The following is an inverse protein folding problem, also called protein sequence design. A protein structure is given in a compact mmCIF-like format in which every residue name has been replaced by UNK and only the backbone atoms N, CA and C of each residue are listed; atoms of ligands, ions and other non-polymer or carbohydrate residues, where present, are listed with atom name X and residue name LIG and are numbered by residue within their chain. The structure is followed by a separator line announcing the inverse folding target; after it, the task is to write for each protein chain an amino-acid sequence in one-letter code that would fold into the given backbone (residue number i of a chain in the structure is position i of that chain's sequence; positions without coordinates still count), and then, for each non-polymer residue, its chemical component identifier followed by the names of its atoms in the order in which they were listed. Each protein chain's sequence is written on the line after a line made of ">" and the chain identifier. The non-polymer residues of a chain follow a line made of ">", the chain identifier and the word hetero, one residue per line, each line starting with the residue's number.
data_IF_845674109880
#
_entry.id   IF_845674109880
#
_cell.length_a   1.000
_cell.length_b   1.000
_cell.length_c   1.000
_cell.angle_alpha   90.00
_cell.angle_beta   90.00
_cell.angle_gamma   90.00
#
_symmetry.space_group_name_H-M   'P 1'
#
loop_
_entity.id
_entity.type
_entity.pdbx_description
1 polymer ?
#
# COMPACT_ATOMS: atom_id res chain seq x y z
N UNK A 1 -28.14 23.67 -7.71
CA UNK A 1 -27.17 22.55 -6.47
C UNK A 1 -28.32 22.07 -5.09
N UNK A 2 -28.33 21.03 -5.41
CA UNK A 2 -29.05 20.89 -3.93
C UNK A 2 -28.62 21.10 -2.54
N UNK A 3 -28.54 21.51 -2.09
CA UNK A 3 -28.36 21.57 -0.10
C UNK A 3 -28.49 20.35 0.52
N UNK A 4 -27.32 19.42 0.62
CA UNK A 4 -27.94 18.08 1.23
C UNK A 4 -28.14 18.44 2.74
N UNK A 5 -29.14 17.96 3.22
CA UNK A 5 -29.56 18.60 4.97
C UNK A 5 -28.56 17.66 6.02
N UNK A 6 -28.56 18.09 6.96
CA UNK A 6 -27.68 17.81 8.09
C UNK A 6 -28.36 16.47 8.70
N UNK A 7 -29.43 15.98 8.16
CA UNK A 7 -30.26 14.73 8.71
C UNK A 7 -30.08 13.32 7.94
N UNK A 8 -28.95 13.75 6.84
CA UNK A 8 -28.47 12.19 6.58
C UNK A 8 -27.88 11.44 8.02
N UNK A 9 -28.69 10.12 8.51
CA UNK A 9 -28.00 9.56 9.38
C UNK A 9 -26.18 9.10 9.40
N UNK A 10 -25.51 9.03 10.12
CA UNK A 10 -24.28 8.72 9.91
C UNK A 10 -24.79 7.74 9.59
N UNK A 11 -24.73 6.80 8.47
CA UNK A 11 -24.23 5.36 8.28
C UNK A 11 -22.92 5.32 8.26
N UNK A 12 -23.06 3.93 9.48
CA UNK A 12 -21.61 3.18 10.18
C UNK A 12 -20.89 2.60 8.98
N UNK A 13 -19.58 4.20 9.20
CA UNK A 13 -18.50 3.94 8.11
C UNK A 13 -18.07 2.60 8.03
N UNK A 14 -18.14 1.27 7.35
CA UNK A 14 -17.62 0.55 6.99
C UNK A 14 -16.09 0.61 6.27
N UNK A 15 -15.11 -0.12 6.36
CA UNK A 15 -13.84 0.58 6.19
C UNK A 15 -13.54 -0.42 5.35
N UNK A 16 -13.04 -0.45 3.76
CA UNK A 16 -12.98 -1.61 2.79
C UNK A 16 -11.77 -1.83 2.95
N UNK A 17 -11.97 -3.44 2.50
CA UNK A 17 -10.26 -3.76 2.34
C UNK A 17 -10.21 -4.05 0.29
N UNK A 18 -9.39 -3.38 0.34
CA UNK A 18 -8.91 -3.01 -1.22
C UNK A 18 -7.61 -3.98 -1.82
N UNK A 19 -7.53 -4.95 -2.64
CA UNK A 19 -6.35 -5.66 -3.20
C UNK A 19 -6.11 -5.41 -4.34
N UNK A 20 -5.10 -4.70 -4.51
CA UNK A 20 -4.33 -4.41 -5.97
C UNK A 20 -2.93 -5.10 -6.04
N UNK A 21 -3.43 -5.96 -7.39
CA UNK A 21 -2.69 -7.37 -7.33
C UNK A 21 -2.27 -7.17 -8.99
N UNK A 22 -1.95 -8.39 -9.46
CA UNK A 22 -1.28 -8.52 -10.80
C UNK A 22 -0.19 -8.16 -11.27
N UNK A 23 0.20 -8.83 -12.85
CA UNK A 23 2.10 -8.26 -13.34
C UNK A 23 1.88 -6.76 -13.72
N UNK A 24 0.67 -6.42 -13.77
CA UNK A 24 0.74 -4.93 -14.90
C UNK A 24 1.06 -3.46 -13.66
N UNK A 25 1.68 -3.17 -14.46
CA UNK A 25 1.88 -1.49 -13.72
C UNK A 25 0.30 -0.90 -13.51
N UNK A 26 0.88 -0.22 -12.04
CA UNK A 26 -0.18 0.88 -11.78
C UNK A 26 -1.07 0.86 -10.21
N UNK A 27 -0.39 -0.38 -9.99
CA UNK A 27 -0.82 -1.07 -8.62
C UNK A 27 -1.00 0.29 -7.48
N UNK A 28 0.77 0.29 -6.80
CA UNK A 28 1.22 1.49 -5.88
C UNK A 28 0.22 3.51 -6.57
N UNK A 29 -0.01 3.10 -7.75
CA UNK A 29 -0.12 4.84 -8.45
C UNK A 29 -1.96 4.66 -8.74
N UNK A 30 -2.59 3.33 -7.89
CA UNK A 30 -3.69 3.22 -8.02
C UNK A 30 -3.73 4.05 -6.33
N UNK A 31 -3.35 3.26 -5.43
CA UNK A 31 -3.13 3.39 -4.18
C UNK A 31 -2.62 4.59 -3.65
N UNK A 32 -2.04 5.71 -4.39
CA UNK A 32 -1.46 6.55 -3.71
C UNK A 32 -2.40 7.71 -4.89
N UNK A 33 -3.71 7.37 -5.93
CA UNK A 33 -4.91 8.03 -6.48
C UNK A 33 -5.83 8.27 -5.55
N UNK A 34 -6.08 6.94 -4.38
CA UNK A 34 -6.86 7.01 -3.51
C UNK A 34 -6.36 7.80 -2.07
N UNK A 35 -4.78 7.48 -2.11
CA UNK A 35 -4.67 8.43 -0.85
C UNK A 35 -4.75 9.91 -1.43
N UNK A 36 -4.74 10.68 -2.45
CA UNK A 36 -5.19 11.75 -2.95
C UNK A 36 -6.48 12.05 -2.56
N UNK A 37 -7.52 11.18 -3.15
CA UNK A 37 -9.01 11.32 -2.77
C UNK A 37 -8.77 11.09 -1.67
N UNK A 38 -8.24 10.29 -0.36
CA UNK A 38 -8.62 10.10 0.78
C UNK A 38 -8.41 11.75 1.19
N UNK A 39 -7.33 12.66 1.20
CA UNK A 39 -6.45 13.39 1.76
C UNK A 39 -7.35 14.70 1.19
N UNK A 40 -8.10 14.92 0.30
CA UNK A 40 -9.24 15.54 0.01
C UNK A 40 -10.52 15.31 0.30
N UNK A 41 -10.48 14.64 1.14
CA UNK A 41 -11.58 14.91 2.11
C UNK A 41 -11.35 15.22 3.53
N UNK A 42 -9.75 15.36 3.83
CA UNK A 42 -9.75 15.99 4.87
C UNK A 42 -9.51 14.38 6.10
N UNK A 43 -9.38 13.16 5.53
CA UNK A 43 -8.78 11.69 5.70
C UNK A 43 -7.30 11.45 6.09
N UNK A 44 -7.29 11.02 7.35
CA UNK A 44 -5.96 10.82 7.68
C UNK A 44 -5.48 9.51 7.46
N UNK A 45 -4.19 9.61 6.55
CA UNK A 45 -3.56 8.49 6.00
C UNK A 45 -2.12 7.97 6.07
N UNK A 46 -2.18 6.36 6.32
CA UNK A 46 -0.93 6.09 6.60
C UNK A 46 -0.37 5.21 5.61
N UNK A 47 0.92 5.65 5.15
CA UNK A 47 1.14 4.37 3.63
C UNK A 47 2.47 3.46 4.57
N UNK A 48 2.84 2.79 4.79
CA UNK A 48 3.48 1.91 5.02
C UNK A 48 4.57 1.11 3.62
N UNK A 49 5.56 1.12 2.97
CA UNK A 49 5.99 0.65 2.17
C UNK A 49 6.97 -0.45 2.58
N UNK A 50 6.74 -1.88 2.01
CA UNK A 50 7.67 -2.93 2.25
C UNK A 50 8.73 -3.59 1.24
N UNK A 51 9.06 -2.74 0.66
CA UNK A 51 9.79 -3.35 -0.65
C UNK A 51 11.07 -2.35 -1.34
N UNK A 52 10.17 -0.93 -1.16
CA UNK A 52 11.05 0.76 -1.58
C UNK A 52 12.02 0.91 -0.73
N UNK A 53 13.40 1.23 -0.61
CA UNK A 53 14.26 2.20 -0.45
C UNK A 53 15.91 1.91 -0.87
N UNK A 54 16.41 3.11 -1.05
CA UNK A 54 17.62 3.40 -1.64
C UNK A 54 17.73 4.21 -3.30
N UNK A 55 16.45 4.08 -3.53
CA UNK A 55 16.13 5.13 -4.45
C UNK A 55 14.88 5.73 -4.74
N UNK A 56 15.25 6.94 -4.81
CA UNK A 56 14.27 8.51 -4.83
C UNK A 56 12.99 8.11 -6.03
N UNK A 57 11.77 8.04 -5.34
CA UNK A 57 11.05 8.53 -6.69
C UNK A 57 9.88 9.70 -6.33
N UNK A 58 9.17 10.05 -7.37
CA UNK A 58 8.69 11.49 -7.23
C UNK A 58 7.60 11.56 -6.24
N UNK A 59 6.87 10.37 -6.48
CA UNK A 59 5.62 9.63 -5.26
C UNK A 59 6.44 10.67 -3.50
N UNK A 60 7.20 10.31 -3.53
CA UNK A 60 7.53 10.35 -2.26
C UNK A 60 7.97 12.48 -1.82
N UNK A 61 8.13 12.88 -2.95
CA UNK A 61 7.75 14.50 -2.75
C UNK A 61 6.43 15.02 -2.91
N UNK A 62 5.89 14.05 -4.13
CA UNK A 62 4.57 14.24 -4.00
C UNK A 62 3.21 14.10 -2.79
N UNK A 63 3.37 13.14 -2.19
CA UNK A 63 3.17 12.49 -0.76
C UNK A 63 3.23 13.70 0.31
N UNK A 64 4.18 14.79 0.08
CA UNK A 64 4.09 15.48 1.37
C UNK A 64 3.86 16.66 0.76
N UNK A 65 3.36 17.16 -0.60
CA UNK A 65 2.12 18.65 -1.06
C UNK A 65 0.70 17.92 -0.48
N UNK A 66 0.60 16.36 -0.03
CA UNK A 66 -0.84 16.34 0.77
C UNK A 66 -1.16 16.95 2.15
N UNK A 67 -0.13 17.34 2.40
CA UNK A 67 0.08 18.28 3.94
C UNK A 67 -0.24 16.88 4.86
N UNK A 68 -0.21 17.27 6.08
CA UNK A 68 0.00 16.68 7.91
C UNK A 68 -1.08 15.74 7.93
N UNK A 69 -1.62 15.29 6.86
CA UNK A 69 -2.53 14.21 7.06
C UNK A 69 -2.07 13.13 6.42
N UNK A 70 -1.16 13.02 5.59
CA UNK A 70 -0.59 11.41 5.16
C UNK A 70 0.75 10.98 5.60
N UNK A 71 1.15 10.54 6.59
CA UNK A 71 2.15 9.51 6.74
C UNK A 71 2.46 8.86 6.12
N UNK A 72 4.12 8.50 5.68
CA UNK A 72 4.24 7.67 4.62
C UNK A 72 6.02 7.34 5.16
N UNK A 73 5.91 5.98 5.49
CA UNK A 73 6.78 5.15 5.68
C UNK A 73 7.33 4.19 4.85
N UNK A 74 9.13 4.84 4.51
CA UNK A 74 9.77 3.69 3.30
C UNK A 74 10.29 2.83 4.41
N UNK A 75 10.12 1.76 4.39
CA UNK A 75 10.68 0.62 5.57
C UNK A 75 11.76 -0.25 4.62
N UNK A 76 11.38 -1.02 3.46
CA UNK A 76 12.27 -1.88 2.84
C UNK A 76 13.60 -0.78 2.31
N UNK A 77 14.44 -2.17 2.15
CA UNK A 77 15.98 -1.76 1.66
C UNK A 77 15.83 -1.77 -0.34
N UNK A 78 14.75 -1.60 -0.79
CA UNK A 78 14.69 -1.90 -2.32
C UNK A 78 14.06 -3.38 -2.65
N UNK A 79 14.36 -3.39 -4.08
CA UNK A 79 13.85 -4.86 -4.70
C UNK A 79 14.95 -6.08 -3.88
N UNK A 80 14.32 -7.21 -3.03
CA UNK A 80 15.22 -8.01 -2.63
C UNK A 80 15.20 -9.01 -3.86
N UNK A 81 16.67 -9.64 -3.96
CA UNK A 81 17.24 -10.80 -4.88
C UNK A 81 17.29 -10.46 -6.24
N UNK A 82 17.53 -9.15 -6.49
CA UNK A 82 17.88 -8.25 -8.33
C UNK A 82 19.40 -8.25 -7.79
N UNK A 83 19.74 -8.28 -9.64
CA UNK A 83 21.28 -7.59 -9.48
C UNK A 83 21.24 -6.49 -9.25
N UNK A 84 22.66 -6.01 -8.05
CA UNK A 84 22.12 -4.92 -7.89
C UNK A 84 21.99 -4.77 -6.13
N UNK A 85 21.69 -5.61 -6.18
CA UNK A 85 20.84 -6.02 -4.22
C UNK A 85 22.10 -6.60 -3.37
N UNK A 86 22.30 -4.90 -2.49
CA UNK A 86 23.33 -5.28 -1.61
C UNK A 86 23.24 -5.62 -0.68
N UNK A 87 21.43 -6.09 -0.18
CA UNK A 87 21.54 -6.30 1.39
C UNK A 87 21.02 -7.85 1.14
N UNK A 88 21.54 -8.30 2.59
CA UNK A 88 21.04 -9.78 2.88
C UNK A 88 19.61 -10.08 3.21
N UNK A 89 19.46 -11.26 2.60
CA UNK A 89 17.82 -11.38 2.72
C UNK A 89 17.73 -11.51 3.73
N UNK A 90 18.10 -11.69 5.45
CA UNK A 90 18.01 -11.41 6.62
C UNK A 90 17.59 -10.25 7.01
N UNK A 91 18.21 -9.08 6.15
CA UNK A 91 18.09 -7.76 6.16
C UNK A 91 17.08 -7.21 5.97
N UNK A 92 16.62 -7.60 4.24
CA UNK A 92 14.88 -7.41 4.30
C UNK A 92 13.84 -8.34 5.20
N UNK A 93 14.20 -9.06 5.44
CA UNK A 93 12.79 -9.78 6.39
C UNK A 93 13.01 -9.03 7.55
N UNK A 94 14.32 -8.35 8.11
CA UNK A 94 14.42 -7.73 9.44
C UNK A 94 13.37 -6.26 9.30
N UNK A 95 13.67 -5.69 8.10
CA UNK A 95 12.83 -4.37 7.51
C UNK A 95 11.36 -4.50 7.09
N UNK A 96 11.41 -5.97 6.72
CA UNK A 96 9.71 -5.96 6.36
C UNK A 96 9.29 -6.47 8.03
N UNK A 97 9.78 -7.35 8.82
CA UNK A 97 9.15 -7.45 10.37
C UNK A 97 9.07 -6.23 10.74
N UNK A 98 9.68 -5.22 10.44
CA UNK A 98 9.80 -3.65 11.55
C UNK A 98 8.23 -3.05 10.83
N UNK A 99 8.31 -2.78 9.28
CA UNK A 99 6.98 -2.57 8.70
C UNK A 99 5.62 -3.04 9.24
N UNK A 100 5.42 -4.72 9.56
CA UNK A 100 4.18 -5.19 10.20
C UNK A 100 4.10 -4.74 11.67
N UNK A 101 5.13 -4.49 12.44
CA UNK A 101 5.39 -4.10 13.46
C UNK A 101 4.23 -2.28 13.94
N UNK A 102 5.37 -1.91 12.92
CA UNK A 102 4.60 -0.87 12.18
C UNK A 102 3.20 -0.40 12.32
N UNK A 103 2.86 -1.20 10.83
CA UNK A 103 1.23 -1.14 10.99
C UNK A 103 0.38 -1.63 11.86
N UNK A 104 1.02 -2.96 12.78
CA UNK A 104 0.06 -3.08 14.02
C UNK A 104 -0.18 -1.85 14.87
N UNK A 105 0.60 -1.17 14.99
CA UNK A 105 0.54 0.36 15.91
C UNK A 105 0.40 1.34 15.71
N UNK A 106 0.23 1.33 13.88
CA UNK A 106 -0.81 2.57 13.79
C UNK A 106 -2.14 2.37 13.74
N UNK A 107 -2.34 1.13 12.82
CA UNK A 107 -3.66 0.03 12.91
C UNK A 107 -4.26 0.80 14.43
N UNK A 108 -3.69 -0.03 15.89
CA UNK A 108 -4.02 0.06 17.06
C UNK A 108 -3.96 1.33 17.77
N UNK A 109 -3.57 2.12 16.80
CA UNK A 109 -4.00 3.59 17.58
C UNK A 109 -5.21 4.13 17.06
N UNK A 110 -5.89 3.64 16.18
CA UNK A 110 -7.15 3.83 15.90
C UNK A 110 -6.88 5.40 15.27
N UNK A 111 -6.05 6.09 14.49
CA UNK A 111 -5.77 7.68 14.43
C UNK A 111 -5.75 7.79 12.95
N UNK A 112 -6.19 6.48 12.18
CA UNK A 112 -5.87 6.91 10.07
C UNK A 112 -7.35 6.16 10.29
N UNK A 113 -8.23 7.24 9.06
CA UNK A 113 -9.16 6.43 8.16
C UNK A 113 -8.78 5.47 6.92
N UNK A 114 -7.38 5.90 6.27
CA UNK A 114 -7.30 4.54 5.18
C UNK A 114 -5.47 4.42 5.70
N UNK A 115 -5.35 3.42 5.76
CA UNK A 115 -3.86 2.80 5.16
C UNK A 115 -3.83 1.73 4.53
N UNK A 116 -2.62 2.29 3.74
CA UNK A 116 -1.86 1.41 2.19
C UNK A 116 -0.79 0.53 3.14
N UNK A 117 -0.71 -0.86 2.83
CA UNK A 117 0.40 -1.33 2.63
C UNK A 117 0.99 -2.04 1.47
N UNK A 118 1.86 -0.62 0.89
CA UNK A 118 2.57 -0.60 -0.54
C UNK A 118 3.50 -1.95 -0.40
N UNK A 119 3.09 -2.65 -1.08
CA UNK A 119 4.49 -4.12 -2.04
C UNK A 119 4.01 -5.63 -0.74
N UNK A 120 3.11 -5.50 0.24
CA UNK A 120 2.89 -6.09 1.09
C UNK A 120 2.85 -8.16 0.77
N UNK A 121 2.33 -7.70 -0.53
CA UNK A 121 1.92 -9.01 -1.36
C UNK A 121 3.19 -9.38 -1.90
N UNK A 122 4.11 -8.66 -2.21
CA UNK A 122 5.38 -9.56 -2.41
C UNK A 122 6.25 -9.74 -1.56
N UNK A 123 6.61 -8.87 0.01
CA UNK A 123 6.75 -9.36 0.92
C UNK A 123 6.75 -10.65 1.12
N UNK A 124 5.41 -10.71 1.25
CA UNK A 124 4.72 -11.98 2.05
C UNK A 124 4.76 -13.36 0.69
N UNK A 125 5.18 -13.18 -0.38
CA UNK A 125 5.63 -14.34 -1.76
C UNK A 125 7.35 -14.32 -1.72
N UNK A 126 7.84 -13.25 -1.03
CA UNK A 126 9.50 -13.31 -0.70
C UNK A 126 9.51 -14.33 0.58
N UNK A 127 8.77 -14.37 1.69
CA UNK A 127 8.79 -14.90 3.17
C UNK A 127 9.24 -13.81 3.81
N UNK A 128 9.33 -12.92 3.62
CA UNK A 128 9.87 -11.79 4.38
C UNK A 128 8.95 -11.29 5.31
N UNK A 129 7.59 -11.47 5.20
CA UNK A 129 6.64 -11.53 6.14
C UNK A 129 5.89 -12.81 6.20
N UNK A 130 4.86 -13.23 7.20
CA UNK A 130 4.32 -14.49 7.44
C UNK A 130 2.36 -14.01 7.47
N UNK A 131 2.33 -15.46 6.47
CA UNK A 131 0.82 -14.95 6.22
C UNK A 131 -0.05 -14.74 7.24
N UNK A 132 -0.02 -15.59 8.32
CA UNK A 132 -0.44 -15.29 9.47
C UNK A 132 -0.39 -13.47 9.95
N UNK A 133 0.67 -13.11 9.78
CA UNK A 133 0.53 -11.26 9.96
C UNK A 133 0.09 -10.56 9.50
N UNK A 134 -0.21 -10.91 8.15
CA UNK A 134 -1.42 -10.01 7.24
C UNK A 134 -2.41 -10.28 7.73
N UNK A 135 -2.99 -11.45 8.01
CA UNK A 135 -4.27 -12.18 8.32
C UNK A 135 -4.74 -11.15 9.85
N UNK A 136 -3.83 -11.11 10.71
CA UNK A 136 -3.81 -10.51 12.03
C UNK A 136 -3.94 -8.87 11.77
N UNK A 137 -3.43 -7.87 10.78
CA UNK A 137 -3.37 -6.96 10.98
C UNK A 137 -4.88 -6.82 9.72
N UNK A 138 -5.44 -7.26 8.95
CA UNK A 138 -6.65 -7.11 8.57
C UNK A 138 -7.92 -7.32 9.35
N UNK A 139 -7.78 -8.72 10.03
CA UNK A 139 -8.61 -8.90 11.22
C UNK A 139 -8.40 -7.83 12.46
N UNK A 140 -7.27 -7.27 12.63
CA UNK A 140 -7.43 -5.89 14.10
C UNK A 140 -7.75 -4.94 13.98
N UNK A 141 -8.14 -4.53 12.15
CA UNK A 141 -8.27 -3.21 11.92
C UNK A 141 -8.97 -2.48 12.92
N UNK A 142 -9.15 -1.49 13.27
CA UNK A 142 -10.80 -0.91 13.34
C UNK A 142 -11.63 -0.42 11.59
N UNK A 143 -13.25 -1.21 12.55
CA UNK A 143 -14.11 -0.99 11.56
C UNK A 143 -14.31 -0.46 10.43
N UNK A 144 -14.15 1.02 11.28
CA UNK A 144 -14.24 2.16 10.22
C UNK A 144 -12.59 2.28 9.01
N UNK A 145 -11.73 1.68 10.00
CA UNK A 145 -10.21 2.00 8.82
C UNK A 145 -10.42 1.54 7.40
N UNK A 146 -10.32 2.16 6.19
CA UNK A 146 -10.18 1.38 5.38
C UNK A 146 -8.52 0.64 4.67
N UNK A 147 -8.31 -0.50 4.05
CA UNK A 147 -6.54 -0.87 4.43
C UNK A 147 -7.00 -1.33 2.74
N UNK A 148 -5.69 -0.77 2.32
CA UNK A 148 -5.35 -1.11 0.74
C UNK A 148 -3.71 -1.88 0.90
N UNK A 149 -4.25 -3.32 -0.04
CA UNK A 149 -3.25 -3.88 0.05
C UNK A 149 -1.97 -4.68 -1.97
N UNK A 150 -1.19 -3.76 -1.86
CA UNK A 150 -0.57 -3.87 -3.10
C UNK A 150 0.32 -5.03 -3.43
N UNK A 151 0.47 -5.54 -4.29
CA UNK A 151 1.91 -6.43 -4.73
C UNK A 151 1.43 -7.19 -5.23
N UNK A 152 2.28 -7.99 -6.65
CA UNK A 152 1.92 -8.86 -7.36
C UNK A 152 1.73 -10.35 -6.13
N UNK A 153 1.44 -11.44 -6.87
CA UNK A 153 0.55 -12.65 -6.07
C UNK A 153 0.36 -12.47 -5.05
N UNK A 154 -0.83 -11.92 -4.57
CA UNK A 154 -1.85 -11.65 -3.40
C UNK A 154 -2.68 -12.90 -3.27
N UNK A 155 -2.14 -13.01 -2.29
CA UNK A 155 -2.06 -14.82 -1.37
C UNK A 155 -4.21 -15.11 -1.34
N UNK A 156 -4.92 -16.15 -2.03
CA UNK A 156 -5.76 -16.66 -2.11
C UNK A 156 -6.72 -16.53 -0.71
N UNK A 157 -5.94 -16.21 0.58
CA UNK A 157 -6.87 -16.07 2.01
C UNK A 157 -6.96 -14.41 2.07
N UNK A 158 -5.78 -14.02 1.58
CA UNK A 158 -6.44 -12.44 1.75
C UNK A 158 -7.14 -11.73 0.68
N UNK A 159 -7.02 -12.59 -0.66
CA UNK A 159 -8.46 -12.14 -1.96
C UNK A 159 -9.75 -12.71 -1.12
N UNK A 160 -9.90 -14.06 -0.55
CA UNK A 160 -11.24 -13.97 0.00
C UNK A 160 -11.26 -13.28 1.39
N UNK A 161 -11.24 -12.30 1.86
CA UNK A 161 -11.26 -11.14 2.85
C UNK A 161 -11.57 -9.74 2.59
N UNK A 162 -11.14 -9.67 0.97
CA UNK A 162 -11.21 -8.66 0.63
C UNK A 162 -12.44 -8.14 0.01
N UNK A 163 -13.20 -6.49 0.31
CA UNK A 163 -14.18 -6.31 -0.36
C UNK A 163 -14.36 -5.92 -1.72
N UNK A 164 -12.63 -5.74 -2.36
CA UNK A 164 -12.81 -5.35 -4.05
C UNK A 164 -11.11 -5.83 -4.03
N UNK A 165 -11.24 -6.40 -5.13
CA UNK A 165 -10.00 -6.87 -5.64
C UNK A 165 -9.77 -6.59 -7.00
N UNK A 166 -8.59 -5.34 -7.31
CA UNK A 166 -8.84 -5.50 -8.69
C UNK A 166 -6.96 -6.01 -9.33
N UNK A 167 -7.18 -6.82 -10.37
CA UNK A 167 -5.80 -7.49 -10.76
C UNK A 167 -5.63 -6.20 -11.87
N UNK A 168 -4.09 -6.37 -12.05
CA UNK A 168 -3.75 -4.83 -13.29
C UNK A 168 -2.92 -5.77 -14.30
N UNK A 169 -3.28 -6.35 -15.35
CA UNK A 169 -2.69 -7.46 -16.91
C UNK A 169 -2.03 -6.52 -17.16
N UNK A 170 -0.64 -7.12 -17.26
CA UNK A 170 0.53 -6.33 -18.36
C UNK A 170 0.06 -6.87 -19.66
N UNK A 171 -0.58 -6.03 -20.64
CA UNK A 171 -0.87 -6.13 -21.81
C UNK A 171 0.50 -6.09 -22.51
N UNK A 172 1.11 -5.03 -22.31
CA UNK A 172 2.29 -4.69 -22.56
C UNK A 172 3.41 -3.63 -22.17
N UNK A 173 4.18 -3.60 -21.79
CA UNK A 173 5.35 -3.25 -21.14
C UNK A 173 6.21 -2.77 -21.42
N UNK A 174 7.05 -1.04 -21.97
CA UNK A 174 8.13 -0.57 -22.55
C UNK A 174 8.96 -1.47 -22.27
N UNK A 175 9.30 -1.79 -21.07
CA UNK A 175 11.00 -2.58 -21.15
C UNK A 175 10.88 -3.98 -21.75
N UNK A 176 9.91 -4.51 -22.12
CA UNK A 176 10.06 -5.37 -23.55
C UNK A 176 10.53 -4.86 -24.46
N UNK A 177 9.93 -3.69 -24.67
CA UNK A 177 10.55 -2.64 -25.87
C UNK A 177 12.19 -1.89 -25.19
N UNK A 178 12.67 -2.33 -24.69
CA UNK A 178 14.04 -1.39 -23.96
C UNK A 178 13.89 -0.20 -23.91
N UNK A 179 12.34 0.40 -23.59
CA UNK A 179 12.58 1.19 -23.36
C UNK A 179 12.69 1.62 -21.70
N UNK A 180 13.86 2.73 -21.51
CA UNK A 180 14.64 2.89 -20.16
C UNK A 180 13.07 3.58 -19.27
N UNK A 181 13.30 3.60 -17.48
CA UNK A 181 11.97 3.97 -17.12
C UNK A 181 11.96 5.50 -17.13
N UNK A 182 11.16 6.35 -17.03
CA UNK A 182 10.99 7.44 -17.74
C UNK A 182 10.85 8.07 -16.54
N UNK A 183 10.85 9.50 -16.10
CA UNK A 183 10.90 10.17 -15.11
C UNK A 183 9.42 11.02 -14.72
N UNK A 184 8.54 10.58 -13.53
CA UNK A 184 7.34 11.51 -13.45
C UNK A 184 6.13 9.97 -14.30
N UNK A 185 7.03 9.39 -14.52
CA UNK A 185 5.59 7.96 -15.25
C UNK A 185 6.20 6.86 -14.47
N UNK A 186 7.61 6.08 -14.03
CA UNK A 186 8.16 5.22 -13.47
C UNK A 186 8.77 5.08 -12.32
N UNK A 187 9.04 6.49 -12.14
CA UNK A 187 9.99 7.11 -10.64
C UNK A 187 9.40 8.48 -10.75
#
# INVERSE_FOLDING_TARGET
>A
MKIISPQQERRKVTGLIVVLTGDGKGKTTSALGMTVRAAGHGMKVCIIRFMKGGLHAGEFDGIKLLGPNVEDYVMGKGFCGIPGDRSSPEEHREMAQEAIRLARDKLASGAFDLMVLDEVNVALKLNLVDLPQVLDLIDKRPASTHLILTGRDAHPDIIALAHTVTEMREIKHAYQEKIEPQKGVDY
#
